data_IF_176057109439
#
_entry.id   IF_176057109439
#
_cell.length_a   1.000
_cell.length_b   1.000
_cell.length_c   1.000
_cell.angle_alpha   90.00
_cell.angle_beta   90.00
_cell.angle_gamma   90.00
#
_symmetry.space_group_name_H-M   'P 1'
#
loop_
_entity.id
_entity.type
_entity.pdbx_description
1 polymer ?
#
# COMPACT_ATOMS: atom_id res chain seq x y z
N UNK A 1 -8.90 -7.69 -7.09
CA UNK A 1 -10.12 -7.41 -6.68
C UNK A 1 -10.80 -8.10 -7.44
N UNK A 2 -11.31 -8.68 -8.45
CA UNK A 2 -12.11 -9.78 -9.78
C UNK A 2 -12.39 -10.82 -8.59
N UNK A 3 -11.60 -11.32 -8.23
CA UNK A 3 -10.85 -12.73 -7.81
C UNK A 3 -11.56 -13.08 -6.47
N UNK A 4 -11.14 -11.84 -4.89
CA UNK A 4 -11.48 -11.87 -4.30
C UNK A 4 -13.35 -11.50 -3.68
N UNK A 5 -13.81 -10.38 -4.72
CA UNK A 5 -15.12 -10.01 -4.92
C UNK A 5 -16.02 -11.19 -5.22
N UNK A 6 -15.69 -12.29 -5.99
CA UNK A 6 -16.45 -13.31 -6.51
C UNK A 6 -16.43 -14.77 -5.26
N UNK A 7 -15.62 -14.79 -5.00
CA UNK A 7 -15.23 -15.74 -3.58
C UNK A 7 -15.85 -14.95 -2.26
N UNK A 8 -16.31 -13.97 -2.41
CA UNK A 8 -16.88 -13.47 -1.04
C UNK A 8 -18.51 -13.43 -1.42
N UNK A 9 -18.45 -13.13 -2.46
CA UNK A 9 -20.40 -13.05 -2.80
C UNK A 9 -20.25 -14.70 -2.98
N UNK A 10 -19.80 -15.89 -3.49
CA UNK A 10 -19.93 -17.14 -3.24
C UNK A 10 -20.29 -17.79 -1.57
N UNK A 11 -19.35 -17.13 -1.02
CA UNK A 11 -19.10 -17.78 0.67
C UNK A 11 -20.80 -17.07 0.74
N UNK A 12 -21.23 -16.19 1.09
CA UNK A 12 -22.69 -15.73 1.47
C UNK A 12 -23.41 -16.22 0.67
N UNK A 13 -23.68 -16.35 -0.42
CA UNK A 13 -24.53 -17.40 -1.26
C UNK A 13 -24.68 -18.65 -0.64
N UNK A 14 -23.72 -19.38 -0.30
CA UNK A 14 -23.69 -20.71 0.50
C UNK A 14 -24.06 -20.69 2.11
N UNK A 15 -24.49 -19.23 2.42
CA UNK A 15 -24.62 -19.51 3.92
C UNK A 15 -24.00 -19.23 5.09
N UNK A 16 -22.05 -19.22 4.50
CA UNK A 16 -21.21 -19.15 4.92
C UNK A 16 -21.02 -17.84 6.07
N UNK A 17 -21.87 -16.88 5.52
CA UNK A 17 -21.73 -15.19 6.25
C UNK A 17 -20.39 -14.76 6.33
N UNK A 18 -19.53 -14.56 5.45
CA UNK A 18 -18.20 -14.45 5.56
C UNK A 18 -17.82 -12.79 6.11
N UNK A 19 -18.59 -12.05 6.57
CA UNK A 19 -18.18 -10.42 7.13
C UNK A 19 -18.61 -9.72 6.19
N UNK A 20 -18.02 -8.17 6.77
CA UNK A 20 -17.69 -7.63 5.82
C UNK A 20 -16.30 -7.81 4.51
N UNK A 21 -16.82 -7.06 3.21
CA UNK A 21 -15.42 -7.31 2.07
C UNK A 21 -14.21 -6.66 2.79
N UNK A 22 -13.71 -6.84 3.47
CA UNK A 22 -12.74 -6.04 3.86
C UNK A 22 -11.52 -6.60 2.83
N UNK A 23 -11.36 -5.75 1.97
CA UNK A 23 -10.07 -5.73 0.48
C UNK A 23 -9.22 -4.29 0.42
N UNK A 24 -8.04 -4.76 0.72
CA UNK A 24 -7.01 -3.46 0.46
C UNK A 24 -7.19 -3.49 -0.80
N UNK A 25 -7.21 -2.80 -1.56
CA UNK A 25 -6.65 -2.22 -3.21
C UNK A 25 -5.12 -2.95 -3.17
N UNK A 26 -5.11 -3.40 -4.20
CA UNK A 26 -3.87 -3.62 -4.40
C UNK A 26 -3.77 -3.72 -6.23
N UNK A 27 -2.71 -2.91 -7.19
CA UNK A 27 -2.42 -2.58 -8.76
C UNK A 27 -1.05 -2.82 -8.31
N UNK A 28 -0.59 -3.34 -9.59
CA UNK A 28 0.83 -3.11 -10.28
C UNK A 28 0.98 -3.30 -11.29
N UNK A 29 2.12 -2.87 -12.19
CA UNK A 29 2.07 -2.80 -13.43
C UNK A 29 3.81 -3.08 -13.80
N UNK A 30 4.09 -3.80 -14.64
CA UNK A 30 5.38 -4.17 -15.54
C UNK A 30 5.66 -3.70 -17.01
N UNK A 31 6.19 -2.85 -17.41
CA UNK A 31 6.57 -2.40 -18.65
C UNK A 31 7.76 -2.39 -18.45
N UNK A 32 8.47 -2.63 -19.81
CA UNK A 32 9.93 -2.36 -20.36
C UNK A 32 10.79 -2.92 -18.68
N UNK A 33 11.90 -1.67 -17.77
CA UNK A 33 12.14 -1.95 -17.04
C UNK A 33 11.60 -1.65 -15.89
N UNK A 34 10.10 -0.95 -15.83
CA UNK A 34 9.56 -0.32 -14.63
C UNK A 34 8.82 -1.68 -14.21
N UNK A 35 8.81 -1.70 -13.29
CA UNK A 35 8.22 -3.01 -12.08
C UNK A 35 7.86 -1.75 -10.76
N UNK A 36 6.24 -1.40 -11.08
CA UNK A 36 5.73 -0.76 -9.88
C UNK A 36 4.46 -1.61 -9.32
N UNK A 37 4.38 -0.84 -7.67
CA UNK A 37 3.21 -1.73 -7.22
C UNK A 37 2.65 -0.72 -6.40
N UNK A 38 1.37 -0.34 -6.18
CA UNK A 38 0.37 0.33 -5.38
C UNK A 38 -0.58 -0.70 -4.40
N UNK A 39 -0.66 0.01 -3.04
CA UNK A 39 -1.50 -0.66 -2.18
C UNK A 39 -2.27 0.47 -1.46
N UNK A 40 -3.61 0.36 -1.47
CA UNK A 40 -4.64 1.53 -1.27
C UNK A 40 -5.09 1.91 -1.91
N UNK A 41 -5.10 3.66 -1.17
CA UNK A 41 -6.39 4.63 -2.12
C UNK A 41 -5.30 5.91 -2.55
N UNK A 42 -5.49 5.81 -3.51
CA UNK A 42 -5.02 7.27 -4.51
C UNK A 42 -5.79 8.65 -3.88
N UNK A 43 -6.06 8.71 -2.82
CA UNK A 43 -6.89 9.86 -2.30
C UNK A 43 -5.63 10.90 -1.33
N UNK A 44 -6.11 12.04 -1.37
CA UNK A 44 -4.96 13.10 -0.66
C UNK A 44 -4.44 13.45 -1.67
N UNK A 45 -3.42 14.28 -0.22
CA UNK A 45 -2.01 14.73 -0.21
C UNK A 45 -1.16 13.60 -0.47
N UNK A 46 0.16 13.71 -1.44
CA UNK A 46 0.74 12.92 -2.63
C UNK A 46 2.25 13.74 -1.77
N UNK A 47 2.94 12.50 -1.05
CA UNK A 47 4.37 12.89 -0.34
C UNK A 47 5.86 11.89 -1.29
N UNK A 48 6.68 12.27 -2.21
CA UNK A 48 7.01 11.54 -2.95
C UNK A 48 8.56 11.41 -1.62
N UNK A 49 8.75 10.11 -1.99
CA UNK A 49 10.12 9.50 -1.28
C UNK A 49 11.36 8.88 -2.15
N UNK A 50 12.75 8.48 -1.93
CA UNK A 50 13.36 7.59 -2.70
C UNK A 50 14.23 8.58 -4.04
N UNK A 51 14.88 7.95 -4.70
CA UNK A 51 15.57 8.10 -5.92
C UNK A 51 15.30 8.38 -7.04
N UNK A 52 14.64 9.24 -7.81
CA UNK A 52 13.80 9.04 -8.90
C UNK A 52 15.06 8.86 -10.04
N UNK A 53 16.21 9.42 -9.97
CA UNK A 53 17.86 9.06 -10.92
C UNK A 53 17.67 7.62 -10.68
N UNK A 54 17.79 7.06 -9.64
CA UNK A 54 18.20 5.83 -9.32
C UNK A 54 17.48 4.99 -9.84
N UNK A 55 15.99 5.36 -10.39
CA UNK A 55 15.03 4.78 -10.80
C UNK A 55 14.31 3.33 -9.33
N UNK A 56 14.42 4.04 -7.98
CA UNK A 56 14.38 3.39 -6.76
C UNK A 56 13.35 4.51 -6.14
N UNK A 57 11.99 4.92 -6.09
CA UNK A 57 11.53 5.88 -5.63
C UNK A 57 9.78 5.23 -5.66
N UNK A 58 9.02 6.11 -4.52
CA UNK A 58 7.73 5.81 -4.29
C UNK A 58 6.79 7.23 -3.64
N UNK A 59 5.86 6.69 -3.54
CA UNK A 59 4.80 7.81 -2.95
C UNK A 59 3.78 7.54 -2.08
N UNK A 60 3.47 8.35 -0.76
CA UNK A 60 2.34 8.01 -0.05
C UNK A 60 1.44 9.01 -0.04
N UNK A 61 0.08 8.15 -0.03
CA UNK A 61 -0.82 9.19 -0.35
C UNK A 61 -1.68 9.11 0.88
N UNK A 62 -1.87 10.22 1.61
CA UNK A 62 -2.00 10.78 2.80
C UNK A 62 -3.46 11.71 3.12
N UNK A 63 -4.35 11.42 3.37
CA UNK A 63 -6.00 11.85 3.40
C UNK A 63 -6.25 11.98 5.28
N UNK A 64 -6.61 12.57 5.63
CA UNK A 64 -7.28 13.25 7.00
C UNK A 64 -6.10 12.64 8.03
N UNK A 65 -4.33 13.08 7.65
CA UNK A 65 -3.55 12.93 8.50
C UNK A 65 -3.45 11.54 8.37
N UNK A 66 -3.36 10.30 7.67
CA UNK A 66 -2.80 9.19 7.94
C UNK A 66 -2.53 8.52 6.37
N UNK A 67 -1.44 7.73 6.30
CA UNK A 67 -1.10 7.37 5.04
C UNK A 67 -2.17 6.12 4.62
N UNK A 68 -3.01 6.32 3.36
CA UNK A 68 -3.84 5.53 2.65
C UNK A 68 -3.58 5.07 1.53
N UNK A 69 -2.34 5.09 1.23
CA UNK A 69 -1.95 4.52 0.10
C UNK A 69 -0.58 4.63 -0.27
N UNK A 70 0.06 3.80 -0.83
CA UNK A 70 1.53 3.48 -0.78
C UNK A 70 2.09 2.82 -2.46
N UNK A 71 2.79 4.16 -3.15
CA UNK A 71 3.26 3.29 -4.56
C UNK A 71 4.74 3.06 -4.21
N UNK A 72 5.00 2.12 -5.00
CA UNK A 72 6.74 1.67 -5.19
C UNK A 72 7.19 1.49 -6.77
N UNK A 73 7.94 2.28 -7.04
CA UNK A 73 9.07 1.23 -8.60
C UNK A 73 10.21 0.66 -7.91
N UNK A 74 10.83 -0.16 -8.61
CA UNK A 74 11.44 -1.04 -8.11
C UNK A 74 11.59 -1.61 -7.20
N UNK A 75 10.60 -1.71 -6.07
CA UNK A 75 10.60 -2.44 -4.92
C UNK A 75 11.60 -3.71 -4.33
N UNK A 76 11.89 -3.52 -3.41
CA UNK A 76 12.75 -4.83 -2.59
C UNK A 76 11.46 -5.54 -2.35
N UNK A 77 11.52 -6.73 -1.96
CA UNK A 77 10.36 -7.95 -1.49
C UNK A 77 10.30 -7.44 0.28
N UNK A 78 11.02 -6.62 0.61
CA UNK A 78 10.83 -6.07 2.18
C UNK A 78 10.52 -4.60 1.99
N UNK A 79 10.38 -3.53 0.99
CA UNK A 79 9.62 -2.62 0.85
C UNK A 79 8.35 -3.01 0.59
N UNK A 80 7.93 -3.94 -0.26
CA UNK A 80 6.72 -4.29 -0.99
C UNK A 80 5.84 -4.62 0.54
N UNK A 81 6.32 -5.70 1.60
CA UNK A 81 5.79 -6.11 2.46
C UNK A 81 5.70 -4.83 3.29
N UNK A 82 6.61 -3.84 3.61
CA UNK A 82 6.33 -2.89 4.49
C UNK A 82 4.88 -1.64 3.71
N UNK A 83 5.19 -1.32 2.37
CA UNK A 83 3.98 -1.08 1.86
C UNK A 83 2.60 -1.92 1.72
N UNK A 84 2.62 -2.65 1.99
CA UNK A 84 1.22 -3.43 2.07
C UNK A 84 0.96 -3.20 3.32
N UNK A 85 1.68 -3.45 4.35
CA UNK A 85 1.70 -3.14 5.98
C UNK A 85 0.97 -1.71 6.32
N UNK A 86 2.25 -0.80 5.75
CA UNK A 86 1.40 0.65 5.81
C UNK A 86 0.29 0.86 5.67
N UNK A 87 -0.13 0.32 4.37
CA UNK A 87 -1.32 0.83 3.16
C UNK A 87 -2.80 0.12 4.38
N UNK A 88 -2.07 -0.78 4.72
CA UNK A 88 -3.54 -1.75 5.51
C UNK A 88 -3.82 -1.29 7.30
N UNK A 89 -2.76 -0.86 7.50
CA UNK A 89 -2.67 0.04 8.89
C UNK A 89 -3.28 1.35 9.34
N UNK A 90 -3.17 2.00 8.12
CA UNK A 90 -3.21 3.71 7.60
C UNK A 90 -2.85 4.59 9.04
N UNK A 91 -1.36 4.50 9.36
CA UNK A 91 -0.65 5.19 10.32
C UNK A 91 -0.69 6.37 10.16
N UNK A 92 -0.66 7.23 11.52
CA UNK A 92 -0.69 8.79 11.19
C UNK A 92 0.95 8.77 10.49
N UNK A 93 0.86 9.82 9.22
CA UNK A 93 1.55 10.58 8.84
C UNK A 93 2.74 10.84 9.04
N UNK A 94 3.93 10.46 9.41
CA UNK A 94 4.93 11.45 9.97
C UNK A 94 5.70 12.54 9.11
N UNK A 95 6.27 13.49 10.04
CA UNK A 95 6.18 14.32 9.24
C UNK A 95 8.16 14.32 8.25
N UNK A 96 8.62 12.95 8.57
CA UNK A 96 9.48 12.40 8.21
C UNK A 96 9.04 11.32 6.70
N UNK A 97 8.27 11.80 6.12
CA UNK A 97 7.72 10.85 5.14
C UNK A 97 8.19 10.61 3.86
N UNK A 98 8.48 12.04 3.54
CA UNK A 98 9.56 12.14 2.54
C UNK A 98 10.78 11.36 2.60
N UNK A 99 11.60 10.82 3.59
CA UNK A 99 12.37 10.54 4.01
C UNK A 99 12.20 8.83 4.35
N UNK A 100 11.68 7.99 4.92
CA UNK A 100 11.19 6.62 4.90
C UNK A 100 10.96 6.10 4.16
N UNK A 101 10.99 5.42 4.19
CA UNK A 101 10.67 3.74 3.02
C UNK A 101 10.07 3.15 4.16
N UNK A 102 9.01 2.71 3.00
CA UNK A 102 7.95 1.81 3.71
C UNK A 102 8.17 0.56 4.73
N UNK A 103 9.35 -0.06 4.61
CA UNK A 103 9.71 -0.97 5.51
C UNK A 103 10.16 -0.13 6.69
N UNK A 104 10.93 0.61 7.08
CA UNK A 104 11.19 1.55 8.04
C UNK A 104 9.83 2.20 8.79
N UNK A 105 8.86 2.36 7.89
CA UNK A 105 7.53 3.07 8.57
C UNK A 105 6.95 1.74 9.31
N UNK A 106 6.84 0.62 8.68
CA UNK A 106 6.30 -0.75 8.61
C UNK A 106 6.62 -1.13 9.89
N UNK A 107 8.28 -1.13 10.71
CA UNK A 107 9.11 -1.56 11.49
C UNK A 107 8.61 -0.62 12.49
N UNK A 108 8.42 0.80 12.65
CA UNK A 108 7.93 1.75 13.67
C UNK A 108 6.66 1.31 14.14
N UNK A 109 5.76 1.15 13.47
CA UNK A 109 4.56 0.38 14.05
C UNK A 109 4.41 -1.00 14.50
N UNK A 110 5.71 -1.98 14.38
CA UNK A 110 5.61 -2.81 15.28
C UNK A 110 6.27 -2.48 17.15
N UNK A 111 7.21 -1.47 17.13
CA UNK A 111 6.98 -1.05 18.44
C UNK A 111 6.41 -0.24 19.04
N UNK A 112 5.64 -0.03 18.60
CA UNK A 112 4.02 1.17 19.90
C UNK A 112 3.34 -0.38 20.55
#
# INVERSE_FOLDING_TARGET
HARASAAHAIKDILGANPGPYDYLPYFYSRVFTLSWQFWGKAAGEVVHFGDYEGGKFGAYWVEGGKVVGVFLESASPEDQAGAKAVAAARPAAPTTLSTTSPAALAASLSKV
#
